data_IF_016522438028
#
_entry.id   IF_016522438028
#
_cell.length_a   1.000
_cell.length_b   1.000
_cell.length_c   1.000
_cell.angle_alpha   90.00
_cell.angle_beta   90.00
_cell.angle_gamma   90.00
#
_symmetry.space_group_name_H-M   'P 1'
#
loop_
_entity.id
_entity.type
_entity.pdbx_description
1 polymer ?
#
# COMPACT_ATOMS: atom_id res chain seq x y z
N UNK A 1 -4.86 14.04 -21.58
CA UNK A 1 -4.62 13.43 -20.55
C UNK A 1 -4.79 12.61 -19.68
N UNK A 2 -4.37 11.57 -18.85
CA UNK A 2 -4.10 10.19 -18.52
C UNK A 2 -5.25 10.22 -17.46
N UNK A 3 -6.06 9.07 -17.82
CA UNK A 3 -6.91 8.29 -17.74
C UNK A 3 -6.70 6.52 -16.87
N UNK A 4 -7.18 6.53 -15.67
CA UNK A 4 -6.60 5.00 -15.33
C UNK A 4 -8.25 4.75 -14.70
N UNK A 5 -8.46 3.66 -14.82
CA UNK A 5 -10.24 2.82 -14.04
C UNK A 5 -9.85 2.05 -13.42
N UNK A 6 -9.87 2.55 -11.77
CA UNK A 6 -9.28 1.51 -10.46
C UNK A 6 -10.99 1.22 -10.28
N UNK A 7 -11.23 -0.28 -10.61
CA UNK A 7 -12.61 -0.92 -10.08
C UNK A 7 -14.01 0.08 -11.01
N UNK A 8 -14.49 0.59 -10.02
CA UNK A 8 -15.50 1.29 -10.87
C UNK A 8 -15.38 3.07 -10.88
N UNK A 9 -14.18 3.50 -10.48
CA UNK A 9 -13.57 4.81 -10.24
C UNK A 9 -12.37 5.30 -11.28
N UNK A 10 -12.69 6.56 -12.50
CA UNK A 10 -11.77 6.79 -13.26
C UNK A 10 -10.85 7.86 -12.65
N UNK A 11 -9.55 7.55 -12.60
CA UNK A 11 -8.74 8.43 -11.83
C UNK A 11 -8.13 8.87 -12.91
N UNK A 12 -7.46 10.48 -12.70
CA UNK A 12 -7.25 11.38 -13.67
C UNK A 12 -6.61 13.17 -12.84
N UNK A 13 -6.60 13.81 -13.71
CA UNK A 13 -5.72 14.64 -12.79
C UNK A 13 -7.01 15.99 -12.33
N UNK A 14 -8.12 15.73 -13.15
CA UNK A 14 -9.40 16.38 -12.49
C UNK A 14 -10.29 15.66 -11.61
N UNK A 15 -10.23 14.11 -11.55
CA UNK A 15 -11.21 13.40 -10.75
C UNK A 15 -10.98 14.06 -9.40
N UNK A 16 -11.82 13.92 -8.08
CA UNK A 16 -11.67 13.73 -6.92
C UNK A 16 -10.57 12.42 -6.24
N UNK A 17 -9.78 13.17 -5.16
CA UNK A 17 -8.56 11.83 -5.13
C UNK A 17 -8.91 10.38 -4.74
N UNK A 18 -8.60 9.59 -4.83
CA UNK A 18 -8.71 8.17 -4.58
C UNK A 18 -8.07 7.76 -3.49
N UNK A 19 -8.65 7.45 -2.17
CA UNK A 19 -8.24 6.99 -1.23
C UNK A 19 -7.87 5.08 -0.70
N UNK A 20 -6.82 4.80 -0.68
CA UNK A 20 -6.59 3.19 -0.31
C UNK A 20 -6.38 3.37 1.40
N UNK A 21 -7.36 2.58 2.01
CA UNK A 21 -6.92 2.58 3.92
C UNK A 21 -6.38 0.84 3.70
N UNK A 22 -4.89 1.05 3.60
CA UNK A 22 -4.02 0.08 4.17
C UNK A 22 -4.66 -1.35 5.27
N UNK A 23 -5.32 -1.83 5.53
CA UNK A 23 -5.48 -2.72 6.54
C UNK A 23 -4.10 -3.41 7.10
N UNK A 24 -3.31 -3.70 5.92
CA UNK A 24 -2.05 -4.46 5.97
C UNK A 24 -1.91 -5.61 6.88
N UNK A 25 -1.25 -5.85 8.27
CA UNK A 25 -1.58 -6.80 9.25
C UNK A 25 -2.18 -6.47 10.37
N UNK A 26 -3.25 -5.32 9.95
CA UNK A 26 -4.07 -4.63 11.31
C UNK A 26 -5.16 -6.05 11.36
N UNK A 27 -5.25 -6.82 10.82
CA UNK A 27 -6.17 -8.04 10.73
C UNK A 27 -5.82 -9.21 11.68
N UNK A 28 -4.95 -9.13 12.49
CA UNK A 28 -4.29 -9.95 13.51
C UNK A 28 -4.45 -11.38 13.30
N UNK A 29 -4.49 -11.77 11.65
CA UNK A 29 -4.72 -13.34 11.62
C UNK A 29 -6.28 -13.45 11.64
N UNK A 30 -6.90 -12.87 12.14
CA UNK A 30 -8.67 -12.89 12.21
C UNK A 30 -9.23 -12.88 10.90
N UNK A 31 -10.44 -13.78 10.34
CA UNK A 31 -10.75 -13.10 9.37
C UNK A 31 -11.82 -12.30 9.86
N UNK A 32 -12.49 -12.47 11.09
CA UNK A 32 -13.91 -11.68 11.75
C UNK A 32 -13.31 -10.21 11.90
N UNK A 33 -11.90 -10.23 12.24
CA UNK A 33 -11.35 -9.03 11.99
C UNK A 33 -11.45 -8.32 10.93
N UNK A 34 -10.79 -8.91 9.97
CA UNK A 34 -10.56 -8.84 8.57
C UNK A 34 -11.89 -8.07 7.55
N UNK A 35 -12.72 -8.80 7.76
CA UNK A 35 -14.08 -8.42 7.34
C UNK A 35 -14.81 -6.94 8.32
N UNK A 36 -14.89 -6.76 9.47
CA UNK A 36 -14.92 -5.82 10.35
C UNK A 36 -14.11 -4.62 10.41
N UNK A 37 -12.75 -4.65 9.54
CA UNK A 37 -11.75 -3.35 8.83
C UNK A 37 -12.82 -3.29 7.54
N UNK A 38 -12.93 -4.06 6.77
CA UNK A 38 -13.20 -3.75 5.66
C UNK A 38 -14.81 -2.64 5.46
N UNK A 39 -15.34 -2.81 6.33
CA UNK A 39 -16.80 -2.66 6.72
C UNK A 39 -16.44 -0.96 7.21
N UNK A 40 -15.47 -0.80 8.45
CA UNK A 40 -15.34 0.64 8.84
C UNK A 40 -14.40 1.27 7.91
N UNK A 41 -13.19 0.46 7.03
CA UNK A 41 -12.55 1.73 5.85
C UNK A 41 -13.65 1.90 5.00
N UNK A 42 -14.89 1.51 4.19
CA UNK A 42 -16.08 1.61 4.01
C UNK A 42 -16.75 3.00 4.35
N UNK A 43 -17.19 2.90 5.26
CA UNK A 43 -17.96 3.90 6.56
C UNK A 43 -17.16 5.06 6.64
N UNK A 44 -15.58 4.98 6.91
CA UNK A 44 -15.39 6.09 6.64
C UNK A 44 -14.70 7.09 5.53
N UNK A 45 -15.16 6.55 4.73
CA UNK A 45 -15.23 7.20 3.17
C UNK A 45 -13.90 6.71 2.11
N UNK A 46 -13.02 5.59 2.56
CA UNK A 46 -12.53 4.84 1.77
C UNK A 46 -13.09 4.53 0.60
N UNK A 47 -12.10 4.13 -0.51
CA UNK A 47 -12.63 3.95 -1.82
C UNK A 47 -11.81 2.62 -1.94
N UNK A 48 -11.07 2.21 -1.51
CA UNK A 48 -10.14 0.63 -1.60
C UNK A 48 -9.97 0.47 0.08
N UNK A 49 -9.92 -0.73 0.34
CA UNK A 49 -9.01 -1.15 1.36
C UNK A 49 -8.07 -2.13 0.54
N UNK A 50 -6.97 -2.40 1.32
CA UNK A 50 -5.58 -2.90 1.43
C UNK A 50 -5.30 -4.00 2.30
N UNK A 51 -4.91 -5.34 2.02
CA UNK A 51 -4.39 -6.39 2.28
C UNK A 51 -2.89 -6.19 1.46
N UNK A 52 -2.01 -7.41 1.96
CA UNK A 52 -1.06 -7.96 2.09
C UNK A 52 -0.67 -9.39 1.93
N UNK A 53 -0.57 -9.49 0.56
CA UNK A 53 -0.61 -11.34 0.31
C UNK A 53 1.28 -11.80 0.67
N UNK A 54 1.50 -12.19 1.51
CA UNK A 54 2.75 -12.88 1.93
C UNK A 54 2.93 -14.41 2.59
N UNK A 55 4.13 -14.84 2.69
CA UNK A 55 4.70 -16.16 3.19
C UNK A 55 5.28 -15.90 4.04
N UNK A 56 5.60 -15.75 5.24
CA UNK A 56 6.89 -15.73 6.31
C UNK A 56 7.88 -16.67 5.51
N UNK A 57 7.99 -17.73 4.69
CA UNK A 57 8.74 -18.61 4.18
C UNK A 57 9.34 -17.86 2.79
N UNK A 58 9.10 -16.99 2.02
CA UNK A 58 9.46 -16.41 1.03
C UNK A 58 9.52 -14.91 0.90
N UNK A 59 9.51 -14.41 2.28
CA UNK A 59 9.76 -12.90 2.21
C UNK A 59 10.88 -12.30 3.65
N UNK A 60 10.93 -13.50 4.49
CA UNK A 60 11.68 -13.41 5.80
C UNK A 60 12.71 -14.71 5.80
N UNK A 61 14.26 -14.36 6.12
CA UNK A 61 15.09 -15.36 6.07
C UNK A 61 14.89 -14.93 7.64
N UNK A 62 14.39 -16.44 8.39
CA UNK A 62 14.46 -16.65 9.99
C UNK A 62 16.20 -16.54 10.59
N UNK A 63 16.85 -17.45 9.42
CA UNK A 63 18.41 -18.04 10.15
C UNK A 63 18.90 -16.38 10.00
N UNK A 64 18.94 -15.57 8.70
CA UNK A 64 19.35 -14.11 9.00
C UNK A 64 18.82 -13.35 9.49
N UNK A 65 17.57 -12.64 9.83
CA UNK A 65 17.39 -11.87 10.60
C UNK A 65 17.79 -12.55 12.06
N UNK A 66 17.89 -13.59 12.88
CA UNK A 66 18.40 -13.59 13.86
C UNK A 66 19.60 -13.15 13.88
N UNK A 67 20.53 -13.48 12.93
CA UNK A 67 21.74 -13.30 13.00
C UNK A 67 21.92 -11.52 12.86
N UNK A 68 21.25 -10.82 12.50
CA UNK A 68 21.79 -9.49 11.74
C UNK A 68 21.10 -8.84 13.20
N UNK A 69 22.58 -8.08 13.53
CA UNK A 69 22.44 -7.20 14.64
C UNK A 69 21.64 -5.49 14.71
N UNK A 70 20.56 -5.50 14.00
CA UNK A 70 19.84 -4.68 13.21
C UNK A 70 19.35 -3.85 14.30
N UNK A 71 19.38 -2.18 14.45
CA UNK A 71 18.87 -1.36 14.62
C UNK A 71 17.73 -0.84 13.78
N UNK A 72 16.86 -2.03 14.18
CA UNK A 72 15.45 -1.70 12.92
C UNK A 72 14.54 -1.65 14.52
N UNK A 73 13.06 -0.93 13.74
CA UNK A 73 12.14 -0.59 15.09
C UNK A 73 11.66 -2.34 15.54
N UNK A 74 11.99 -3.42 14.21
CA UNK A 74 11.40 -4.84 14.54
C UNK A 74 12.31 -5.62 15.67
N UNK A 75 13.47 -5.30 16.03
CA UNK A 75 14.14 -5.24 17.49
C UNK A 75 13.28 -5.68 19.03
N UNK A 76 12.26 -3.99 18.88
CA UNK A 76 11.37 -4.04 19.59
C UNK A 76 10.46 -5.36 19.84
N UNK A 77 9.82 -6.40 18.62
CA UNK A 77 8.99 -7.04 19.17
C UNK A 77 9.55 -8.81 19.90
N UNK A 78 8.46 -8.89 20.30
CA UNK A 78 8.46 -9.76 21.57
C UNK A 78 8.75 -10.93 20.88
N UNK A 79 8.24 -11.09 19.49
CA UNK A 79 8.13 -12.40 18.72
C UNK A 79 9.33 -12.40 17.82
N UNK A 80 9.92 -13.01 16.98
CA UNK A 80 10.78 -13.31 15.79
C UNK A 80 10.21 -12.64 14.71
N UNK A 81 11.04 -11.77 13.99
CA UNK A 81 10.42 -11.30 12.46
C UNK A 81 9.81 -12.59 11.48
N UNK A 82 10.19 -13.47 11.75
CA UNK A 82 9.55 -14.56 11.10
C UNK A 82 7.87 -15.18 11.55
N UNK A 83 7.81 -15.01 12.74
CA UNK A 83 6.73 -15.34 13.82
C UNK A 83 6.04 -14.29 13.02
N UNK A 84 6.23 -13.08 13.52
CA UNK A 84 5.13 -11.73 13.49
C UNK A 84 4.41 -12.03 11.73
N UNK A 85 5.83 -12.12 10.90
CA UNK A 85 4.83 -12.51 9.59
C UNK A 85 4.31 -14.03 9.19
N UNK A 86 4.70 -14.45 9.83
CA UNK A 86 3.90 -15.97 9.93
C UNK A 86 2.27 -15.24 10.85
N UNK A 87 2.13 -15.17 11.82
CA UNK A 87 1.07 -14.54 12.62
C UNK A 87 -0.10 -13.33 11.31
N UNK A 88 0.61 -13.02 10.83
CA UNK A 88 0.34 -11.60 9.51
C UNK A 88 -0.14 -12.32 8.00
N UNK A 89 0.12 -13.38 8.29
CA UNK A 89 0.11 -14.05 6.33
C UNK A 89 -1.40 -14.26 6.63
N UNK A 90 -1.92 -13.85 5.50
CA UNK A 90 -3.33 -14.00 4.82
C UNK A 90 -3.55 -15.38 4.16
N UNK A 91 -4.54 -16.38 4.43
CA UNK A 91 -4.78 -17.31 3.98
C UNK A 91 -5.85 -17.16 3.24
N UNK A 92 -5.15 -18.08 2.00
CA UNK A 92 -5.84 -17.84 0.34
C UNK A 92 -7.49 -18.14 0.19
N UNK A 93 -7.88 -18.84 1.28
CA UNK A 93 -8.89 -19.38 0.95
C UNK A 93 -10.06 -17.96 1.61
N UNK A 94 -9.47 -17.00 1.98
CA UNK A 94 -10.23 -15.55 2.20
C UNK A 94 -10.32 -15.04 1.55
N UNK A 95 -10.04 -14.87 0.27
CA UNK A 95 -9.68 -14.11 -1.08
C UNK A 95 -10.90 -14.20 -1.46
N UNK A 96 -11.50 -15.57 -1.26
CA UNK A 96 -13.50 -15.62 -1.99
C UNK A 96 -13.85 -14.85 -0.89
N UNK A 97 -13.91 -15.03 0.09
CA UNK A 97 -15.09 -14.26 1.42
C UNK A 97 -14.83 -13.42 1.10
N UNK A 98 -13.46 -12.29 1.57
CA UNK A 98 -13.34 -11.24 1.73
C UNK A 98 -13.93 -10.44 0.01
N UNK A 99 -13.99 -11.37 -0.85
CA UNK A 99 -14.38 -10.62 -1.82
C UNK A 99 -15.81 -10.53 -1.87
N UNK A 100 -16.95 -11.30 -1.19
CA UNK A 100 -18.08 -10.92 -0.90
C UNK A 100 -18.01 -9.43 -0.24
N UNK A 101 -17.34 -9.68 0.91
CA UNK A 101 -17.62 -8.49 1.85
C UNK A 101 -16.67 -7.40 1.35
N UNK A 102 -16.06 -6.82 0.39
CA UNK A 102 -15.63 -6.08 -0.50
C UNK A 102 -17.06 -5.76 -1.42
N UNK A 103 -17.87 -6.40 -1.83
CA UNK A 103 -18.99 -6.22 -2.41
C UNK A 103 -19.86 -5.72 -1.57
N UNK A 104 -20.29 -5.98 -1.11
CA UNK A 104 -21.44 -5.84 0.04
C UNK A 104 -20.93 -4.49 0.64
N UNK A 105 -20.13 -4.11 0.69
CA UNK A 105 -19.60 -2.90 1.20
C UNK A 105 -19.36 -1.75 0.39
N UNK A 106 -19.54 -2.45 -1.07
CA UNK A 106 -19.27 -1.18 -2.38
C UNK A 106 -17.82 -0.44 -2.04
N UNK A 107 -17.02 -0.93 -1.97
CA UNK A 107 -15.02 -0.56 -1.65
C UNK A 107 -14.12 -1.54 -2.72
N UNK A 108 -13.26 -0.62 -3.11
CA UNK A 108 -12.56 -2.30 -4.19
C UNK A 108 -11.32 -2.97 -3.07
N UNK A 109 -11.40 -4.27 -3.69
CA UNK A 109 -10.43 -5.16 -3.03
C UNK A 109 -9.20 -4.51 -3.90
N UNK A 110 -7.60 -3.99 -2.88
CA UNK A 110 -6.62 -3.98 -3.25
C UNK A 110 -5.66 -4.90 -2.42
N UNK A 111 -4.42 -5.27 -3.06
CA UNK A 111 -3.11 -5.83 -2.53
C UNK A 111 -1.85 -6.08 -2.56
N UNK A 112 -1.13 -5.88 -2.07
CA UNK A 112 0.20 -5.84 -2.39
C UNK A 112 0.50 -7.78 -2.57
N UNK A 113 0.82 -8.24 -3.79
CA UNK A 113 1.30 -9.20 -3.28
C UNK A 113 2.78 -9.36 -3.12
N UNK A 114 3.37 -10.49 -2.18
CA UNK A 114 4.69 -10.12 -2.15
C UNK A 114 5.26 -11.87 -2.41
N UNK A 115 4.65 -12.54 -3.39
CA UNK A 115 5.19 -13.99 -4.37
C UNK A 115 4.97 -13.78 -5.36
N UNK A 116 5.61 -14.61 -6.03
CA UNK A 116 5.17 -14.70 -7.90
C UNK A 116 3.98 -15.52 -7.76
N UNK A 117 3.62 -16.21 -6.94
CA UNK A 117 2.64 -17.29 -6.89
C UNK A 117 1.31 -16.08 -6.56
N UNK A 118 1.12 -15.68 -5.33
CA UNK A 118 -0.02 -14.47 -5.41
C UNK A 118 -0.37 -13.56 -6.59
N UNK A 119 0.63 -13.36 -7.10
CA UNK A 119 0.37 -12.49 -8.52
C UNK A 119 -0.79 -12.80 -8.97
N UNK A 120 -0.57 -14.04 -9.47
CA UNK A 120 -1.80 -15.01 -10.03
C UNK A 120 -3.01 -15.33 -9.43
N UNK A 121 -2.55 -15.71 -8.09
CA UNK A 121 -4.18 -16.02 -7.13
C UNK A 121 -4.82 -15.40 -7.11
N UNK A 122 -4.36 -14.00 -7.06
CA UNK A 122 -4.96 -12.67 -6.35
C UNK A 122 -5.70 -12.15 -7.81
N UNK A 123 -5.39 -12.28 -8.89
CA UNK A 123 -5.71 -11.47 -10.33
C UNK A 123 -7.07 -11.69 -10.40
N UNK A 124 -8.10 -12.65 -9.72
CA UNK A 124 -9.30 -12.49 -10.60
C UNK A 124 -10.12 -11.55 -9.91
N UNK A 125 -9.41 -11.01 -7.90
CA UNK A 125 -10.23 -10.60 -7.26
C UNK A 125 -10.17 -9.27 -6.83
N UNK A 126 -8.90 -8.98 -7.54
CA UNK A 126 -8.45 -7.29 -7.37
C UNK A 126 -8.77 -6.44 -8.78
N UNK A 127 -9.45 -5.17 -8.67
CA UNK A 127 -8.84 -4.46 -10.01
C UNK A 127 -7.64 -3.88 -10.16
N UNK A 128 -6.60 -3.73 -9.48
CA UNK A 128 -5.42 -2.76 -9.49
C UNK A 128 -4.49 -3.73 -8.97
N UNK A 129 -3.26 -3.79 -9.14
CA UNK A 129 -1.75 -4.45 -8.32
C UNK A 129 -1.44 -2.85 -7.25
N UNK A 130 -0.95 -3.19 -6.40
CA UNK A 130 0.17 -2.44 -5.88
C UNK A 130 1.28 -3.12 -5.51
N UNK A 131 2.31 -2.61 -5.86
CA UNK A 131 3.41 -3.07 -5.66
C UNK A 131 4.40 -1.92 -4.39
N UNK A 132 4.68 -2.79 -3.32
CA UNK A 132 5.40 -1.87 -2.23
C UNK A 132 6.52 -1.32 -2.30
N UNK A 133 7.14 -0.57 -1.72
CA UNK A 133 8.29 0.34 -1.76
C UNK A 133 9.66 -1.06 -1.41
N UNK A 134 9.36 -1.70 -0.69
CA UNK A 134 10.51 -3.09 -0.84
C UNK A 134 10.80 -3.46 -1.75
N UNK A 135 9.61 -3.78 -2.87
CA UNK A 135 9.82 -4.61 -4.12
C UNK A 135 10.13 -3.64 -5.55
N UNK A 136 10.33 -2.14 -5.03
CA UNK A 136 10.59 -1.68 -6.17
C UNK A 136 12.31 -2.23 -7.12
N UNK A 137 12.79 -2.87 -7.02
CA UNK A 137 14.42 -3.51 -7.45
C UNK A 137 13.95 -4.85 -7.92
N UNK A 138 12.91 -5.61 -7.56
CA UNK A 138 12.65 -6.92 -7.88
C UNK A 138 11.71 -7.08 -9.14
N UNK A 139 12.47 -7.23 -9.99
CA UNK A 139 12.20 -6.83 -11.72
C UNK A 139 11.26 -7.95 -12.24
N UNK A 140 10.94 -9.38 -11.86
CA UNK A 140 10.53 -10.44 -11.98
C UNK A 140 9.32 -10.48 -11.57
N UNK A 141 8.76 -9.40 -10.21
CA UNK A 141 7.49 -9.53 -9.47
C UNK A 141 6.65 -8.21 -10.84
N UNK A 142 7.58 -6.96 -10.55
CA UNK A 142 7.06 -5.91 -11.73
C UNK A 142 6.73 -6.40 -12.99
N UNK A 143 7.51 -7.24 -13.99
CA UNK A 143 7.42 -7.57 -15.37
C UNK A 143 5.88 -8.78 -15.14
N UNK A 144 5.81 -9.68 -14.34
CA UNK A 144 4.78 -10.40 -13.93
C UNK A 144 3.35 -9.48 -13.70
N UNK A 145 3.62 -8.34 -12.64
CA UNK A 145 2.29 -8.05 -12.46
C UNK A 145 1.91 -6.79 -13.73
N UNK A 146 2.54 -6.25 -14.31
CA UNK A 146 2.90 -5.30 -15.44
C UNK A 146 1.90 -6.40 -16.53
N UNK A 147 2.62 -6.91 -16.90
CA UNK A 147 1.45 -8.15 -17.60
C UNK A 147 0.44 -8.50 -17.68
N UNK A 148 -0.16 -8.28 -16.40
CA UNK A 148 -1.67 -8.84 -16.19
C UNK A 148 -2.53 -7.57 -16.40
N UNK A 149 -1.65 -6.73 -17.42
CA UNK A 149 -2.51 -5.50 -18.32
C UNK A 149 -3.50 -4.67 -16.59
N UNK A 150 -3.48 -4.60 -15.54
CA UNK A 150 -4.74 -4.06 -14.93
C UNK A 150 -3.46 -2.79 -14.34
N UNK A 151 -4.15 -1.83 -13.99
CA UNK A 151 -3.63 -1.04 -13.04
C UNK A 151 -2.51 -1.50 -12.09
N UNK A 152 -1.22 -0.56 -12.28
CA UNK A 152 -0.29 -0.74 -11.11
C UNK A 152 -0.05 0.12 -10.38
N UNK A 153 -0.12 0.25 -9.25
CA UNK A 153 0.09 1.36 -8.17
C UNK A 153 1.56 1.02 -7.63
N UNK A 154 2.39 1.50 -7.40
CA UNK A 154 4.30 1.51 -7.26
C UNK A 154 4.23 2.98 -6.39
N UNK A 155 4.90 2.04 -5.13
CA UNK A 155 5.36 3.19 -4.06
C UNK A 155 6.89 2.93 -4.32
N UNK A 156 7.31 4.40 -3.49
CA UNK A 156 8.85 4.75 -4.44
C UNK A 156 9.62 5.03 -2.79
N UNK A 157 9.31 4.82 -1.99
CA UNK A 157 10.20 4.90 -0.76
C UNK A 157 11.19 3.91 -0.62
N UNK A 158 12.61 4.06 0.37
CA UNK A 158 13.24 3.83 0.33
C UNK A 158 14.24 3.26 -1.01
N UNK A 159 14.28 4.15 -1.74
CA UNK A 159 14.72 4.06 -3.01
C UNK A 159 15.34 4.81 -4.22
N UNK A 160 16.66 5.09 -4.40
CA UNK A 160 17.11 6.45 -5.55
C UNK A 160 16.09 6.81 -6.52
N UNK A 161 16.36 7.77 -7.09
CA UNK A 161 15.72 7.96 -8.72
C UNK A 161 15.57 7.32 -9.74
N UNK A 162 16.96 6.62 -9.43
CA UNK A 162 17.69 5.90 -10.50
C UNK A 162 17.14 4.15 -10.73
N UNK A 163 16.30 3.57 -9.25
CA UNK A 163 15.77 2.72 -8.90
C UNK A 163 14.05 3.14 -9.54
N UNK A 164 13.22 4.32 -9.53
CA UNK A 164 12.24 4.61 -9.63
C UNK A 164 12.20 4.58 -11.21
N UNK A 165 13.29 5.07 -11.76
CA UNK A 165 12.96 5.21 -13.47
C UNK A 165 13.05 4.26 -14.11
N UNK A 166 14.18 3.40 -13.59
CA UNK A 166 13.78 1.61 -13.83
C UNK A 166 12.56 1.11 -14.15
N UNK A 167 11.95 0.93 -12.54
CA UNK A 167 11.03 0.38 -12.46
C UNK A 167 9.74 1.04 -13.01
N UNK A 168 9.49 2.42 -13.20
CA UNK A 168 9.24 3.07 -13.91
C UNK A 168 8.85 2.52 -15.61
N UNK A 169 10.17 2.76 -16.11
CA UNK A 169 10.11 2.25 -17.70
C UNK A 169 9.97 1.07 -17.90
N UNK A 170 10.18 -0.15 -16.63
CA UNK A 170 10.20 -1.51 -16.83
C UNK A 170 8.60 -1.88 -17.05
N UNK A 171 7.72 -0.93 -15.88
CA UNK A 171 5.83 -1.33 -16.28
C UNK A 171 5.41 -0.68 -17.39
N UNK A 172 6.01 0.54 -18.12
CA UNK A 172 5.29 0.95 -19.03
C UNK A 172 5.91 0.46 -20.45
N UNK A 173 6.69 -0.66 -20.39
CA UNK A 173 7.01 -1.32 -21.36
C UNK A 173 5.71 -2.25 -21.50
N UNK A 174 5.27 -2.64 -20.77
CA UNK A 174 4.32 -3.98 -21.05
C UNK A 174 2.88 -3.21 -20.18
N UNK A 175 2.92 -1.99 -19.79
CA UNK A 175 1.53 -1.38 -19.13
C UNK A 175 1.91 -0.13 -18.65
N UNK A 176 0.65 0.75 -19.90
CA UNK A 176 0.64 2.03 -19.89
C UNK A 176 -0.34 2.70 -18.07
N UNK A 177 -1.33 1.73 -17.56
CA UNK A 177 -2.08 1.85 -16.51
C UNK A 177 -1.12 2.27 -15.11
N UNK A 178 -0.49 3.69 -15.09
CA UNK A 178 0.47 3.35 -13.92
C UNK A 178 -0.04 4.66 -13.02
N UNK A 179 0.60 4.40 -11.97
CA UNK A 179 -0.01 5.25 -10.77
C UNK A 179 1.97 5.34 -9.80
N UNK A 180 2.04 6.33 -9.60
CA UNK A 180 3.47 6.38 -8.90
C UNK A 180 3.10 7.17 -7.90
N UNK A 181 4.07 6.74 -6.84
CA UNK A 181 3.45 7.42 -5.13
C UNK A 181 4.75 7.86 -4.20
N UNK A 182 5.17 8.90 -3.87
CA UNK A 182 6.26 9.14 -3.20
C UNK A 182 5.34 8.75 -1.93
N UNK A 183 6.90 8.36 -1.22
CA UNK A 183 6.53 7.10 -0.05
C UNK A 183 8.07 7.93 1.14
N UNK A 184 7.37 7.58 2.02
CA UNK A 184 8.51 7.49 3.28
C UNK A 184 8.47 6.29 4.39
N UNK A 185 9.17 5.66 4.28
CA UNK A 185 8.81 4.08 5.18
C UNK A 185 9.51 4.10 6.23
N UNK A 186 8.60 5.31 7.15
CA UNK A 186 8.62 5.65 8.29
C UNK A 186 7.89 4.87 9.32
N UNK A 187 7.96 3.71 9.72
CA UNK A 187 6.85 2.93 10.38
C UNK A 187 6.92 3.33 11.96
N UNK A 188 7.14 4.29 12.79
CA UNK A 188 7.43 4.60 14.09
C UNK A 188 6.45 4.88 14.27
N UNK A 189 5.45 5.85 14.06
CA UNK A 189 4.91 7.00 14.50
C UNK A 189 4.88 7.71 14.90
N UNK A 190 6.51 8.24 14.96
CA UNK A 190 7.09 9.20 15.73
C UNK A 190 6.90 10.76 15.11
N UNK A 191 6.98 11.50 16.14
CA UNK A 191 6.95 12.85 14.87
C UNK A 191 7.56 13.58 14.46
N UNK A 192 8.74 13.07 14.97
CA UNK A 192 10.10 13.07 13.89
C UNK A 192 10.02 12.45 12.17
N UNK A 193 9.41 12.10 12.02
CA UNK A 193 8.97 11.81 10.67
C UNK A 193 8.57 12.94 10.04
N UNK A 194 8.02 13.67 10.01
CA UNK A 194 7.61 15.01 9.56
C UNK A 194 8.75 15.50 9.11
N UNK A 195 9.85 15.78 9.95
CA UNK A 195 11.70 16.10 9.79
C UNK A 195 12.20 15.25 7.89
N UNK A 196 12.00 13.98 7.59
CA UNK A 196 11.91 13.27 6.51
C UNK A 196 11.09 13.11 5.44
N UNK A 197 10.06 14.04 5.37
CA UNK A 197 9.07 14.13 4.59
C UNK A 197 9.23 14.86 3.07
N UNK A 198 9.51 14.68 1.99
CA UNK A 198 9.86 15.29 1.07
C UNK A 198 9.26 15.13 -0.66
N UNK A 199 7.96 15.97 -0.06
CA UNK A 199 6.75 15.92 -1.11
C UNK A 199 6.88 16.68 -2.58
N UNK A 200 7.97 17.10 -2.46
CA UNK A 200 8.72 17.82 -3.64
C UNK A 200 8.89 16.84 -4.62
N UNK A 201 9.46 15.79 -4.15
CA UNK A 201 9.70 14.50 -5.38
C UNK A 201 8.21 14.49 -6.06
N UNK A 202 6.76 14.74 -5.49
CA UNK A 202 6.04 14.92 -6.91
C UNK A 202 6.11 15.61 -7.81
N UNK A 203 6.68 16.70 -7.62
CA UNK A 203 6.98 17.86 -8.54
C UNK A 203 7.81 17.24 -9.61
N UNK A 204 9.01 16.53 -9.04
CA UNK A 204 10.26 15.88 -10.05
C UNK A 204 9.49 14.48 -10.68
N UNK A 205 8.74 13.84 -10.21
CA UNK A 205 7.83 12.99 -10.84
C UNK A 205 6.76 13.26 -11.94
N UNK A 206 6.31 14.30 -11.81
CA UNK A 206 5.16 14.95 -12.54
C UNK A 206 6.31 15.83 -13.87
N UNK A 207 7.57 16.55 -13.89
CA UNK A 207 8.38 16.86 -14.52
C UNK A 207 8.99 15.83 -15.73
N UNK A 208 9.44 14.37 -14.99
CA UNK A 208 9.86 13.37 -15.63
C UNK A 208 8.64 12.91 -16.82
N UNK A 209 7.89 12.05 -15.70
CA UNK A 209 7.13 11.47 -16.40
C UNK A 209 5.80 11.71 -16.86
N UNK A 210 5.45 13.25 -16.93
CA UNK A 210 4.47 14.10 -17.78
C UNK A 210 3.20 13.20 -17.40
N UNK A 211 2.62 13.07 -18.38
CA UNK A 211 1.25 12.44 -18.57
C UNK A 211 0.97 10.28 -18.62
N UNK A 212 2.42 10.19 -18.53
CA UNK A 212 2.80 8.75 -18.76
C UNK A 212 2.03 8.33 -17.90
N UNK A 213 2.02 8.72 -16.11
CA UNK A 213 1.34 8.13 -14.80
C UNK A 213 0.80 8.97 -14.21
N UNK A 214 -0.26 9.10 -13.21
CA UNK A 214 -0.94 9.22 -12.35
C UNK A 214 0.01 9.70 -10.73
N UNK A 215 0.12 10.47 -10.23
CA UNK A 215 1.18 10.87 -8.80
C UNK A 215 0.19 10.57 -7.82
N UNK A 216 0.79 9.78 -7.12
CA UNK A 216 -0.11 9.37 -5.80
C UNK A 216 1.05 9.08 -4.35
N UNK A 217 0.85 9.42 -2.96
CA UNK A 217 1.17 9.45 -2.05
C UNK A 217 1.06 7.87 -0.91
N UNK A 218 1.98 7.09 -0.64
CA UNK A 218 1.69 6.41 0.06
C UNK A 218 2.23 6.93 1.76
N UNK A 219 1.88 7.07 2.40
CA UNK A 219 1.91 7.72 3.86
C UNK A 219 2.00 7.37 5.04
N UNK A 220 2.88 7.34 5.94
CA UNK A 220 3.11 6.43 7.50
C UNK A 220 3.38 8.10 8.55
N UNK A 221 3.17 9.06 8.29
CA UNK A 221 3.17 9.76 9.22
C UNK A 221 1.87 9.88 9.88
N UNK A 222 1.96 10.71 11.31
CA UNK A 222 0.18 11.25 11.81
C UNK A 222 -0.26 12.07 11.30
N UNK A 223 -1.74 12.16 11.66
CA UNK A 223 -2.57 12.85 10.90
C UNK A 223 -2.86 13.03 9.37
N UNK A 224 -3.40 14.00 8.79
CA UNK A 224 -3.56 14.13 7.30
C UNK A 224 -2.75 15.60 6.43
N UNK A 225 -1.87 16.13 7.30
CA UNK A 225 -1.01 17.14 7.37
C UNK A 225 -0.23 16.85 5.37
N UNK A 226 0.32 16.05 5.94
CA UNK A 226 1.11 15.20 5.16
C UNK A 226 -0.09 14.98 3.39
N UNK A 227 -0.91 14.65 3.82
CA UNK A 227 -1.87 14.25 2.39
C UNK A 227 -2.05 15.19 1.92
N UNK A 228 -2.67 16.40 2.64
CA UNK A 228 -3.02 17.50 1.92
C UNK A 228 -1.94 18.12 1.20
N UNK A 229 -0.65 18.36 1.76
CA UNK A 229 0.36 18.92 0.99
C UNK A 229 0.43 18.13 -0.40
N UNK A 230 0.69 16.84 -0.31
CA UNK A 230 0.35 16.05 -1.84
C UNK A 230 -0.73 16.15 -2.82
N UNK A 231 -1.68 16.11 -2.16
CA UNK A 231 -2.95 16.37 -2.63
C UNK A 231 -2.86 17.76 -3.67
N UNK A 232 -2.31 18.99 -2.71
CA UNK A 232 -1.71 20.54 -3.33
C UNK A 232 -0.96 20.32 -4.41
N UNK A 233 0.20 19.41 -4.47
CA UNK A 233 1.29 19.14 -4.93
C UNK A 233 0.76 18.02 -6.59
N UNK A 234 -1.00 17.62 -6.87
CA UNK A 234 -1.23 16.85 -7.83
C UNK A 234 -1.47 15.34 -7.45
N UNK A 235 -1.20 15.19 -6.33
CA UNK A 235 -1.55 13.24 -5.69
C UNK A 235 -2.95 13.23 -6.23
N UNK A 236 -3.25 12.33 -6.93
CA UNK A 236 -4.53 11.41 -6.92
C UNK A 236 -5.12 10.21 -6.08
N UNK A 237 -4.17 9.67 -5.88
CA UNK A 237 -4.13 8.33 -5.24
C UNK A 237 -3.52 8.52 -3.81
N UNK A 238 -4.19 8.42 -2.60
CA UNK A 238 -3.23 8.21 -1.46
C UNK A 238 -3.68 7.02 -0.49
N UNK A 239 -3.00 6.61 0.43
CA UNK A 239 -2.47 5.21 0.86
C UNK A 239 -1.93 5.85 2.34
N UNK A 240 -3.11 5.04 3.11
CA UNK A 240 -2.41 5.25 4.25
C UNK A 240 -2.40 3.98 5.33
N UNK A 241 -2.28 3.31 6.24
CA UNK A 241 -2.58 2.40 7.19
C UNK A 241 -4.00 2.86 7.76
N UNK A 242 -4.58 1.64 8.07
CA UNK A 242 -5.96 1.74 9.17
C UNK A 242 -6.03 0.50 9.71
N UNK A 243 -6.39 1.40 10.68
CA UNK A 243 -6.86 0.16 12.15
C UNK A 243 -7.98 0.32 12.78
N UNK A 244 -8.91 -0.53 13.52
CA UNK A 244 -9.95 0.30 14.43
C UNK A 244 -9.30 0.88 15.66
N UNK A 245 -8.78 0.45 16.28
CA UNK A 245 -7.34 0.92 17.77
C UNK A 245 -6.16 0.80 17.44
N UNK A 246 -5.30 2.01 17.71
CA UNK A 246 -4.15 2.41 17.58
C UNK A 246 -3.40 1.36 18.91
N UNK A 247 -4.01 1.34 20.04
CA UNK A 247 -3.44 0.72 21.37
C UNK A 247 -3.59 -0.43 21.08
N UNK A 248 -3.72 -1.32 19.85
CA UNK A 248 -3.30 -3.21 20.03
C UNK A 248 -2.27 -3.23 19.76
N UNK A 249 -1.70 -4.77 19.92
CA UNK A 249 -0.61 -4.77 19.71
C UNK A 249 -0.52 -5.18 18.14
N UNK A 250 0.86 -5.51 17.42
CA UNK A 250 0.91 -5.45 16.15
C UNK A 250 1.63 -4.63 15.92
N UNK A 251 1.88 -5.16 14.45
CA UNK A 251 3.61 -4.43 13.59
C UNK A 251 2.98 -2.80 12.80
N UNK A 252 1.43 -2.72 12.77
CA UNK A 252 1.28 -1.95 11.76
C UNK A 252 -0.14 -0.63 12.84
N UNK A 253 -0.35 -1.22 14.22
CA UNK A 253 -1.97 -0.45 14.49
C UNK A 253 -1.16 0.92 14.85
N UNK A 254 0.24 0.96 15.27
CA UNK A 254 0.37 1.82 16.40
C UNK A 254 0.77 3.55 15.33
N UNK A 255 1.01 3.23 13.98
CA UNK A 255 1.22 4.73 12.99
C UNK A 255 -0.10 4.52 11.69
N UNK A 256 -0.96 3.51 11.85
CA UNK A 256 -2.33 3.51 11.59
C UNK A 256 -3.33 4.27 12.20
N UNK A 257 -4.25 5.32 10.88
CA UNK A 257 -5.56 5.80 10.95
C UNK A 257 -6.81 5.13 11.65
N UNK A 258 -7.52 5.73 12.55
CA UNK A 258 -8.95 4.89 13.08
C UNK A 258 -9.68 5.85 12.26
N UNK A 259 -10.81 4.71 11.50
CA UNK A 259 -12.26 5.52 11.28
C UNK A 259 -12.28 6.96 11.82
N UNK A 260 -12.03 7.58 12.73
CA UNK A 260 -12.54 9.40 13.36
C UNK A 260 -11.46 9.65 12.50
N UNK A 261 -9.82 9.66 12.31
CA UNK A 261 -9.59 10.33 11.49
C UNK A 261 -8.93 10.37 10.31
N UNK A 262 -9.24 8.95 9.69
CA UNK A 262 -9.57 8.56 8.30
C UNK A 262 -10.81 9.70 7.66
N UNK A 263 -11.64 9.34 8.58
CA UNK A 263 -12.94 10.42 7.60
C UNK A 263 -12.81 12.08 7.90
N UNK A 264 -12.13 12.61 9.03
CA UNK A 264 -11.64 13.73 8.99
C UNK A 264 -10.81 13.78 7.81
N UNK A 265 -9.95 13.04 7.21
CA UNK A 265 -8.99 13.02 6.37
C UNK A 265 -9.72 13.10 4.84
N UNK A 266 -11.05 12.53 4.07
CA UNK A 266 -11.68 12.44 3.08
C UNK A 266 -12.66 13.52 3.01
N UNK A 267 -13.13 14.04 4.40
CA UNK A 267 -14.11 15.56 4.31
C UNK A 267 -13.47 16.54 3.98
#
# INVERSE_FOLDING_TARGET
MKKIKVGKKIISKNSKTYFIADIGANHDGDLRRAKKLIKLCAKAGADAAKFQHFRAKTIVSDFQFKKLNINTHQKKWKKSVYEVYTDASINSLWNKILKKDFKKNNIDFLTSPYDLNYVDEVNKFIPAYKIGSGDITWKDIIIKIAKKKKPVIIATGASTFTDVMNAVKLILKYNSKLIVMQCNTNYTADEKNFNHINLNVLKQFSRTFKDKIILGLSDHTQGHTTVLGAIALGAKVIEKHFTDDNKRKGPDHKFSMTPETWHTMVI
#
